data_IF_993500758159
#
_entry.id   IF_993500758159
#
_cell.length_a   1.000
_cell.length_b   1.000
_cell.length_c   1.000
_cell.angle_alpha   90.00
_cell.angle_beta   90.00
_cell.angle_gamma   90.00
#
_symmetry.space_group_name_H-M   'P 1'
#
loop_
_entity.id
_entity.type
_entity.pdbx_description
1 polymer ?
#
# COMPACT_ATOMS: atom_id res chain seq x y z
N UNK A 1 15.35 -5.72 -5.95
CA UNK A 1 16.92 -6.30 -5.62
C UNK A 1 17.98 -5.92 -6.63
N UNK A 2 18.06 -6.56 -7.48
CA UNK A 2 18.71 -6.49 -8.41
C UNK A 2 19.64 -5.64 -9.03
N UNK A 3 18.41 -4.24 -9.21
CA UNK A 3 18.64 -3.21 -9.72
C UNK A 3 18.92 -1.72 -8.27
N UNK A 4 18.60 -2.54 -7.21
CA UNK A 4 19.74 -2.14 -6.01
C UNK A 4 20.86 -2.24 -5.48
N UNK A 5 21.03 -3.47 -6.42
CA UNK A 5 22.23 -3.96 -5.75
C UNK A 5 22.42 -4.79 -4.80
N UNK A 6 20.91 -4.86 -3.71
CA UNK A 6 21.07 -5.25 -2.53
C UNK A 6 20.71 -7.08 -2.45
N UNK A 7 21.37 -7.93 -1.83
CA UNK A 7 21.17 -9.23 -1.72
C UNK A 7 19.95 -9.38 -0.58
N UNK A 8 19.04 -10.42 -0.81
CA UNK A 8 17.80 -10.73 -0.09
C UNK A 8 17.99 -10.75 1.13
N UNK A 9 19.19 -11.89 1.69
CA UNK A 9 19.76 -11.76 3.38
C UNK A 9 20.14 -10.11 4.19
N UNK A 10 20.45 -9.27 3.12
CA UNK A 10 20.33 -7.55 3.80
C UNK A 10 18.92 -7.02 4.11
N UNK A 11 18.24 -7.47 3.95
CA UNK A 11 16.53 -7.22 4.21
C UNK A 11 16.51 -8.18 5.86
N UNK A 12 16.51 -6.64 6.04
CA UNK A 12 15.77 -6.93 7.59
C UNK A 12 14.25 -6.26 8.16
N UNK A 13 13.62 -5.76 7.24
CA UNK A 13 12.07 -5.50 7.06
C UNK A 13 11.77 -5.48 5.83
N UNK A 14 10.51 -6.40 5.21
CA UNK A 14 9.54 -6.04 4.67
C UNK A 14 8.15 -5.91 4.78
N UNK A 15 7.62 -4.57 4.14
CA UNK A 15 6.34 -3.83 4.05
C UNK A 15 5.86 -4.08 2.68
N UNK A 16 4.62 -4.68 3.29
CA UNK A 16 3.61 -4.85 1.75
C UNK A 16 2.42 -4.01 1.18
N UNK A 17 2.46 -2.79 1.19
CA UNK A 17 0.90 -2.29 0.84
C UNK A 17 -0.11 -2.78 -0.07
N UNK A 18 -1.42 -3.18 0.76
CA UNK A 18 -1.86 -3.75 -0.69
C UNK A 18 -3.11 -3.90 0.20
N UNK A 19 -4.47 -3.94 -0.60
CA UNK A 19 -5.86 -4.26 -0.36
C UNK A 19 -6.44 -4.99 -0.78
N UNK A 20 -5.53 -6.18 -1.94
CA UNK A 20 -5.71 -7.39 -2.74
C UNK A 20 -4.35 -8.19 -1.82
N UNK A 21 -4.50 -8.53 -1.08
CA UNK A 21 -3.54 -9.89 -0.51
C UNK A 21 -3.80 -11.07 -1.07
N UNK A 22 -2.86 -12.19 -1.45
CA UNK A 22 -3.00 -13.29 -1.49
C UNK A 22 -4.49 -14.16 -0.40
N UNK A 23 -4.22 -13.71 0.36
CA UNK A 23 -5.39 -14.64 1.33
C UNK A 23 -5.09 -13.27 2.95
N UNK A 24 -6.23 -13.48 3.56
CA UNK A 24 -5.89 -13.01 5.12
C UNK A 24 -4.97 -13.42 5.81
N UNK A 25 -4.28 -14.63 5.83
CA UNK A 25 -3.04 -15.15 6.54
C UNK A 25 -2.75 -16.59 5.65
N UNK A 26 -1.18 -16.63 5.45
CA UNK A 26 0.03 -15.60 5.77
C UNK A 26 -0.36 -14.50 5.19
N UNK A 27 0.27 -13.74 5.19
CA UNK A 27 0.56 -12.53 4.79
C UNK A 27 1.18 -12.35 3.62
N UNK A 28 0.79 -11.55 2.45
CA UNK A 28 1.78 -11.80 0.91
C UNK A 28 3.11 -11.59 1.46
N UNK A 29 3.56 -10.25 2.13
CA UNK A 29 4.79 -9.89 2.80
C UNK A 29 5.85 -11.26 3.13
N UNK A 30 5.30 -12.47 4.13
CA UNK A 30 5.62 -13.25 4.82
C UNK A 30 5.99 -13.97 3.34
N UNK A 31 4.77 -14.88 2.92
CA UNK A 31 5.13 -15.37 1.73
C UNK A 31 6.75 -15.18 0.66
N UNK A 32 6.08 -13.56 0.20
CA UNK A 32 7.31 -13.00 -0.37
C UNK A 32 9.16 -13.13 0.10
N UNK A 33 8.61 -12.97 1.33
CA UNK A 33 9.91 -13.08 2.38
C UNK A 33 10.71 -14.67 2.32
N UNK A 34 9.87 -15.42 1.89
CA UNK A 34 10.39 -16.66 1.84
C UNK A 34 10.73 -17.07 0.57
N UNK A 35 10.09 -16.76 -0.38
CA UNK A 35 9.77 -16.56 -1.41
C UNK A 35 11.84 -16.38 -2.10
N UNK A 36 11.62 -15.02 -1.63
CA UNK A 36 12.83 -14.23 -2.25
C UNK A 36 14.27 -14.48 -1.41
N UNK A 37 13.89 -15.44 -0.49
CA UNK A 37 15.32 -15.97 0.78
C UNK A 37 15.46 -14.87 1.22
N UNK A 38 14.75 -13.92 2.16
CA UNK A 38 14.76 -13.10 3.21
C UNK A 38 14.97 -13.54 4.01
N UNK A 39 15.73 -14.34 5.61
CA UNK A 39 15.56 -15.17 6.28
C UNK A 39 15.50 -14.20 7.73
N UNK A 40 15.66 -13.00 7.22
CA UNK A 40 16.39 -12.09 8.45
C UNK A 40 15.18 -10.91 8.54
N UNK A 41 13.96 -10.97 7.34
CA UNK A 41 13.35 -9.90 7.01
C UNK A 41 11.93 -9.90 8.65
N UNK A 42 11.82 -8.72 9.44
CA UNK A 42 10.41 -8.93 9.49
C UNK A 42 9.40 -8.49 8.61
N UNK A 43 7.99 -9.18 8.32
CA UNK A 43 7.19 -8.94 7.17
C UNK A 43 5.92 -8.48 7.62
N UNK A 44 5.44 -8.05 7.15
CA UNK A 44 3.92 -7.43 7.44
C UNK A 44 3.17 -6.40 6.06
N UNK A 45 1.73 -7.20 5.81
CA UNK A 45 1.15 -6.59 4.89
C UNK A 45 0.36 -4.86 5.75
N UNK A 46 0.47 -4.08 5.21
CA UNK A 46 0.13 -2.69 5.28
C UNK A 46 -1.65 -2.41 4.24
N UNK A 47 -2.87 -2.06 4.94
CA UNK A 47 -4.13 -1.85 4.25
C UNK A 47 -4.17 -0.35 4.65
N UNK A 48 -3.84 0.25 3.36
CA UNK A 48 -4.01 1.64 4.07
C UNK A 48 -5.24 2.30 2.34
N UNK A 49 -5.75 1.33 1.54
CA UNK A 49 -5.78 1.62 0.48
C UNK A 49 -4.65 2.39 -0.46
N UNK A 50 -5.04 2.83 -1.45
CA UNK A 50 -4.39 3.55 -2.51
C UNK A 50 -3.15 4.62 -1.99
N UNK A 51 -3.47 5.01 0.09
CA UNK A 51 -2.19 5.70 -0.02
C UNK A 51 -1.24 4.63 0.85
N UNK A 52 -1.29 3.61 0.48
CA UNK A 52 -0.76 2.30 1.29
C UNK A 52 0.60 2.61 1.34
N UNK A 53 1.17 2.65 -0.17
CA UNK A 53 2.73 2.58 -0.38
C UNK A 53 2.81 3.85 0.10
N UNK A 54 2.70 5.43 0.22
CA UNK A 54 3.10 6.14 1.28
C UNK A 54 3.21 5.80 2.69
N UNK A 55 2.46 5.35 3.32
CA UNK A 55 2.28 5.07 4.40
C UNK A 55 3.63 3.96 4.62
N UNK A 56 3.69 3.29 3.78
CA UNK A 56 4.72 1.89 4.06
C UNK A 56 5.86 2.30 3.98
N UNK A 57 6.11 3.47 3.45
CA UNK A 57 7.60 4.10 2.91
C UNK A 57 7.33 5.35 4.09
N UNK A 58 6.35 5.51 5.09
CA UNK A 58 6.56 6.66 6.27
C UNK A 58 6.97 5.67 6.91
N UNK A 59 6.37 4.54 7.50
CA UNK A 59 6.60 3.59 8.17
C UNK A 59 8.03 3.00 8.20
N UNK A 60 8.70 2.77 7.16
CA UNK A 60 9.90 2.30 6.96
C UNK A 60 10.81 2.98 7.16
N UNK A 61 10.79 4.34 6.68
CA UNK A 61 11.51 5.73 7.39
C UNK A 61 11.29 5.76 8.95
N UNK A 62 10.09 5.04 9.15
CA UNK A 62 10.42 5.41 10.97
C UNK A 62 11.22 4.46 11.49
N UNK A 63 11.41 3.03 11.00
CA UNK A 63 11.70 2.29 11.59
C UNK A 63 13.46 2.32 11.47
N UNK A 64 14.00 2.22 10.30
CA UNK A 64 15.13 2.89 9.68
C UNK A 64 16.01 4.16 10.92
N UNK A 65 14.92 5.13 10.90
CA UNK A 65 15.41 6.10 11.66
C UNK A 65 15.60 6.39 13.29
N UNK A 66 14.86 5.38 13.54
CA UNK A 66 15.18 4.47 14.81
C UNK A 66 15.94 3.76 15.10
N UNK A 67 16.35 3.27 14.21
CA UNK A 67 17.63 1.87 14.31
C UNK A 67 16.90 0.44 14.91
N UNK A 68 15.21 0.29 14.59
CA UNK A 68 15.14 -0.62 14.46
C UNK A 68 15.43 -1.61 13.54
N UNK A 69 15.51 -0.87 12.22
CA UNK A 69 15.25 -1.93 11.23
C UNK A 69 16.80 -1.38 10.14
N UNK A 70 17.57 -2.09 9.60
CA UNK A 70 18.84 -1.28 8.77
C UNK A 70 18.85 -0.92 7.01
N UNK A 71 17.58 -1.79 6.85
CA UNK A 71 17.29 -2.11 5.21
C UNK A 71 15.94 -2.50 4.87
N UNK A 72 15.15 -1.63 4.73
CA UNK A 72 13.56 -2.30 4.10
C UNK A 72 13.25 -2.35 2.46
N UNK A 73 12.75 -3.34 2.45
CA UNK A 73 12.16 -3.56 0.92
C UNK A 73 10.92 -3.41 1.39
N UNK A 74 9.89 -2.10 0.31
CA UNK A 74 8.96 -1.36 0.62
C UNK A 74 8.40 -1.81 -0.53
N UNK A 75 6.99 -2.42 -0.97
CA UNK A 75 6.34 -2.84 -1.58
C UNK A 75 5.25 -2.44 -1.95
N UNK A 76 4.42 -2.14 -3.06
CA UNK A 76 2.90 -1.75 -3.66
C UNK A 76 2.49 -2.68 -4.15
N UNK A 77 1.41 -3.07 -4.16
CA UNK A 77 0.78 -4.51 -5.20
C UNK A 77 -0.32 -4.13 -5.14
N UNK A 78 -1.12 -4.16 -6.30
CA UNK A 78 -2.97 -4.68 -6.02
C UNK A 78 -3.03 -5.47 -7.54
N UNK A 79 -4.00 -6.29 -7.66
CA UNK A 79 -4.46 -6.63 -8.41
C UNK A 79 -6.61 -6.28 -8.13
N UNK A 80 -6.59 -5.23 -8.81
CA UNK A 80 -7.85 -5.08 -8.55
C UNK A 80 -8.57 -5.55 -9.60
N UNK A 81 -8.20 -5.67 -11.00
CA UNK A 81 -8.81 -6.96 -11.72
C UNK A 81 -9.81 -7.51 -11.02
N UNK A 82 -9.50 -8.38 -10.43
CA UNK A 82 -10.21 -9.07 -8.74
C UNK A 82 -11.70 -8.80 -8.56
N UNK A 83 -11.72 -7.44 -8.07
CA UNK A 83 -12.90 -7.20 -7.09
C UNK A 83 -13.66 -5.78 -8.22
N UNK A 84 -13.11 -5.62 -9.41
CA UNK A 84 -13.76 -5.01 -10.21
C UNK A 84 -15.40 -5.64 -10.80
N UNK A 85 -16.08 -5.19 -11.30
CA UNK A 85 -17.34 -5.55 -12.17
C UNK A 85 -17.15 -5.36 -13.41
N UNK A 86 -16.83 -6.42 -13.84
CA UNK A 86 -16.45 -6.08 -15.50
C UNK A 86 -17.79 -5.59 -16.15
N UNK A 87 -18.79 -5.43 -16.16
CA UNK A 87 -19.49 -4.64 -16.82
C UNK A 87 -19.89 -2.87 -16.28
N UNK A 88 -19.56 -2.79 -15.07
CA UNK A 88 -19.33 -1.28 -14.85
C UNK A 88 -18.51 -0.81 -15.12
N UNK A 89 -18.63 0.30 -16.31
CA UNK A 89 -17.42 0.79 -17.11
C UNK A 89 -17.23 2.18 -16.28
N UNK A 90 -17.67 2.76 -15.10
CA UNK A 90 -17.41 3.84 -14.53
C UNK A 90 -16.24 3.64 -13.58
N UNK A 91 -15.83 2.19 -13.16
CA UNK A 91 -15.06 1.65 -12.47
C UNK A 91 -13.70 0.95 -13.05
N UNK A 92 -14.60 0.10 -13.90
CA UNK A 92 -13.91 -0.27 -14.78
C UNK A 92 -12.35 0.02 -15.41
N UNK A 93 -12.79 0.53 -16.14
CA UNK A 93 -11.71 2.03 -16.74
C UNK A 93 -10.80 3.24 -16.21
N UNK A 94 -10.96 2.61 -14.78
CA UNK A 94 -10.09 3.61 -13.75
C UNK A 94 -9.08 3.04 -12.95
N UNK A 95 -9.06 1.53 -12.68
CA UNK A 95 -8.71 0.63 -11.88
C UNK A 95 -7.82 -0.44 -12.65
N UNK A 96 -6.76 -0.83 -12.07
CA UNK A 96 -5.97 -1.90 -12.74
C UNK A 96 -4.97 -2.33 -12.18
N UNK A 97 -4.38 -3.31 -12.26
CA UNK A 97 -3.07 -4.62 -11.67
C UNK A 97 -1.72 -3.91 -11.65
N UNK A 98 -1.38 -3.30 -10.85
CA UNK A 98 -0.07 -3.31 -11.04
C UNK A 98 1.21 -3.42 -9.67
N UNK A 99 2.26 -2.86 -9.21
CA UNK A 99 2.94 -3.11 -8.43
C UNK A 99 4.35 -2.50 -8.92
N UNK A 100 5.00 -2.22 -7.59
CA UNK A 100 6.49 -1.44 -7.37
C UNK A 100 7.15 -1.27 -6.27
N UNK A 101 8.08 -1.61 -6.23
CA UNK A 101 9.20 -1.64 -5.07
C UNK A 101 10.47 -0.78 -4.68
N UNK A 102 10.66 -0.51 -3.79
CA UNK A 102 11.90 -0.09 -3.26
C UNK A 102 12.59 0.00 -1.85
N UNK A 103 13.73 -0.49 -2.48
CA UNK A 103 15.04 0.21 -1.68
C UNK A 103 15.19 0.93 -0.42
N UNK A 104 15.10 0.83 0.83
CA UNK A 104 15.31 2.08 1.74
C UNK A 104 16.34 1.54 2.52
N UNK A 105 17.50 2.58 2.96
CA UNK A 105 18.64 2.32 3.96
C UNK A 105 18.82 3.57 4.45
N UNK A 106 19.33 4.20 5.70
CA UNK A 106 19.92 5.02 6.42
C UNK A 106 21.22 5.54 5.31
N UNK A 107 21.14 7.01 5.15
CA UNK A 107 22.05 7.76 4.88
C UNK A 107 23.02 8.84 5.05
N UNK A 108 23.87 9.10 5.02
CA UNK A 108 24.50 10.30 5.88
C UNK A 108 24.03 11.84 5.45
N UNK A 109 23.51 11.97 4.17
CA UNK A 109 22.92 13.02 3.39
C UNK A 109 22.19 12.85 2.66
N UNK A 110 20.73 13.49 2.89
CA UNK A 110 19.58 13.75 1.94
C UNK A 110 18.46 12.97 3.08
N UNK A 111 17.36 12.56 1.98
CA UNK A 111 16.33 11.82 2.79
C UNK A 111 15.11 12.56 2.63
N UNK A 112 13.94 12.21 3.42
CA UNK A 112 12.55 12.60 3.06
C UNK A 112 12.35 13.83 3.64
N UNK A 113 11.83 14.85 3.51
CA UNK A 113 11.78 15.90 4.23
C UNK A 113 10.56 16.63 5.20
N UNK A 114 9.57 15.71 4.83
CA UNK A 114 8.38 15.76 5.53
C UNK A 114 7.56 14.34 4.89
N UNK A 115 6.36 14.48 5.87
CA UNK A 115 5.32 13.68 5.50
C UNK A 115 3.82 14.09 5.87
N UNK A 116 2.62 14.21 5.27
CA UNK A 116 2.02 14.32 5.74
C UNK A 116 0.87 12.71 5.46
N UNK A 117 -0.11 12.37 6.36
CA UNK A 117 -0.82 11.14 6.44
C UNK A 117 -2.04 11.46 7.12
N UNK A 118 -2.87 11.43 6.49
CA UNK A 118 -4.38 11.09 6.93
C UNK A 118 -5.44 10.26 6.66
N UNK A 119 -6.55 10.38 6.88
CA UNK A 119 -7.56 9.65 6.89
C UNK A 119 -8.83 9.95 7.24
N UNK A 120 -9.79 10.32 5.99
CA UNK A 120 -11.08 10.72 6.16
C UNK A 120 -12.44 9.80 6.03
N UNK A 121 -12.64 8.90 7.14
CA UNK A 121 -13.98 8.25 7.22
C UNK A 121 -15.11 8.50 7.31
N UNK A 122 -15.43 9.63 6.90
CA UNK A 122 -16.53 10.11 6.89
C UNK A 122 -17.54 9.99 5.43
N UNK A 123 -16.05 9.73 4.39
CA UNK A 123 -16.26 9.59 2.85
C UNK A 123 -16.25 8.17 2.55
N UNK A 124 -16.16 7.36 3.33
CA UNK A 124 -16.22 5.99 3.36
C UNK A 124 -17.24 5.01 2.25
N UNK A 125 -18.33 5.67 2.05
CA UNK A 125 -19.54 5.56 1.02
C UNK A 125 -18.89 5.78 -0.38
N UNK A 126 -17.92 6.93 -0.44
CA UNK A 126 -17.75 6.45 -1.43
C UNK A 126 -16.68 6.08 -2.60
N UNK A 127 -15.76 5.54 -2.16
CA UNK A 127 -15.00 4.60 -2.78
C UNK A 127 -14.80 3.25 -1.43
N UNK A 128 -15.17 2.01 -1.76
CA UNK A 128 -15.52 1.20 -0.98
C UNK A 128 -15.40 -0.35 -1.65
N UNK A 129 -15.50 -1.35 -0.62
CA UNK A 129 -15.04 -2.67 -1.35
C UNK A 129 -15.88 -3.44 -0.30
N UNK A 130 -17.14 -4.16 -0.30
CA UNK A 130 -17.41 -4.73 0.93
C UNK A 130 -16.87 -5.91 0.53
N UNK A 131 -16.61 -6.92 0.02
CA UNK A 131 -16.26 -8.15 0.28
C UNK A 131 -15.06 -8.39 0.99
N UNK A 132 -14.49 -9.25 1.26
CA UNK A 132 -13.30 -9.91 1.94
C UNK A 132 -13.09 -9.65 3.79
N UNK A 133 -13.85 -9.05 3.83
CA UNK A 133 -14.38 -7.94 5.35
C UNK A 133 -14.88 -8.75 6.16
N UNK A 134 -15.14 -9.13 7.50
CA UNK A 134 -15.66 -9.59 8.30
C UNK A 134 -17.36 -9.00 8.28
N UNK A 135 -17.63 -7.56 7.80
CA UNK A 135 -18.89 -7.55 7.82
C UNK A 135 -19.65 -8.06 6.53
N UNK A 136 -19.13 -8.32 5.45
CA UNK A 136 -19.66 -8.85 4.69
C UNK A 136 -19.23 -10.04 3.93
N UNK A 137 -18.60 -10.65 4.92
CA UNK A 137 -18.06 -12.06 4.50
C UNK A 137 -18.51 -13.17 3.40
N UNK A 138 -19.65 -13.23 2.98
CA UNK A 138 -20.87 -13.92 2.09
C UNK A 138 -21.33 -13.21 0.89
N UNK A 139 -20.98 -11.75 0.63
CA UNK A 139 -21.66 -11.23 -0.52
C UNK A 139 -20.79 -11.37 -1.72
N UNK A 140 -21.69 -12.42 -2.29
CA UNK A 140 -20.95 -12.80 -4.08
C UNK A 140 -20.49 -11.99 -5.17
N UNK A 141 -21.53 -10.70 -4.41
CA UNK A 141 -21.80 -9.63 -5.65
C UNK A 141 -21.34 -8.33 -4.88
N UNK A 142 -19.87 -8.50 -4.33
CA UNK A 142 -18.58 -7.68 -3.62
C UNK A 142 -18.02 -7.29 -5.19
N UNK A 143 -18.11 -6.44 -5.43
CA UNK A 143 -17.31 -5.75 -6.38
C UNK A 143 -17.26 -3.74 -5.64
N UNK A 144 -15.95 -3.58 -6.09
CA UNK A 144 -15.92 -2.14 -5.69
C UNK A 144 -16.98 -1.41 -6.13
N UNK A 145 -17.56 -0.61 -5.63
CA UNK A 145 -18.48 0.94 -5.57
C UNK A 145 -17.90 1.99 -4.95
N UNK A 146 -18.11 2.84 -6.56
CA UNK A 146 -17.57 4.63 -6.66
C UNK A 146 -18.78 5.55 -6.52
N UNK A 147 -18.48 6.21 -6.02
CA UNK A 147 -19.44 7.69 -6.28
C UNK A 147 -18.26 8.68 -6.94
N UNK A 148 -17.83 8.59 -8.68
CA UNK A 148 -16.85 8.86 -9.18
C UNK A 148 -16.39 11.08 -8.50
N UNK A 149 -17.70 11.10 -8.62
CA UNK A 149 -17.85 13.36 -8.05
C UNK A 149 -17.68 13.46 -7.30
N UNK A 150 -17.85 12.17 -5.43
CA UNK A 150 -17.82 12.69 -4.46
C UNK A 150 -15.81 12.28 -4.20
N UNK A 151 -15.59 11.37 -4.63
CA UNK A 151 -14.17 10.60 -4.81
C UNK A 151 -13.30 12.22 -5.31
N UNK A 152 -13.91 12.94 -6.96
CA UNK A 152 -13.10 13.78 -7.55
C UNK A 152 -12.58 15.02 -5.91
N UNK A 153 -13.90 15.28 -6.01
CA UNK A 153 -14.11 16.56 -5.06
C UNK A 153 -13.05 16.43 -4.09
N UNK A 154 -13.10 15.03 -3.21
CA UNK A 154 -12.00 14.80 -2.25
C UNK A 154 -11.05 14.80 -2.66
N UNK A 155 -10.66 13.80 -3.74
CA UNK A 155 -8.90 13.93 -4.36
C UNK A 155 -7.67 15.68 -4.31
N UNK A 156 -8.69 16.30 -5.29
CA UNK A 156 -7.82 17.36 -5.66
C UNK A 156 -8.28 18.87 -4.11
N UNK A 157 -9.22 18.22 -3.64
CA UNK A 157 -8.94 19.37 -1.76
C UNK A 157 -7.61 18.80 -1.44
N UNK A 158 -7.55 17.43 -0.70
CA UNK A 158 -6.69 16.31 -0.17
C UNK A 158 -5.42 16.83 -0.96
N UNK A 159 -5.23 16.31 -1.95
CA UNK A 159 -3.60 16.61 -2.67
C UNK A 159 -3.18 17.92 -2.65
N UNK A 160 -3.62 18.87 -3.29
CA UNK A 160 -3.51 20.80 -2.85
C UNK A 160 -2.92 20.81 -1.51
N UNK A 161 -4.16 20.52 -0.21
CA UNK A 161 -3.93 20.71 1.57
C UNK A 161 -2.36 19.95 2.00
N UNK A 162 -2.34 18.72 1.35
CA UNK A 162 -1.18 17.84 2.16
C UNK A 162 -0.16 18.47 0.90
N UNK A 163 0.23 18.84 -0.63
CA UNK A 163 1.10 19.23 -0.66
C UNK A 163 1.95 20.56 -0.19
N UNK A 164 0.31 21.53 0.44
CA UNK A 164 1.09 22.94 1.08
C UNK A 164 1.60 22.46 2.35
N UNK A 165 1.33 21.39 3.18
CA UNK A 165 1.30 21.27 4.46
C UNK A 165 3.01 20.43 4.01
N UNK A 166 3.52 20.08 3.52
CA UNK A 166 4.90 19.66 3.24
C UNK A 166 5.70 20.16 2.73
N UNK A 167 5.48 21.62 2.22
CA UNK A 167 6.41 21.96 1.60
C UNK A 167 6.68 23.45 2.57
#
# INVERSE_FOLDING_TARGET
>A
LADAGVEPHEIDLLICATVTPDMMFPTSSALLADELGMPNAAAYDLLAGCTGFVYAIAQAYAMLASGLSKRALVIGGDVLSKILDWEDRSTLVLFGDGAGAVVMEPVERGGFMGFELGADGGGGEYLWYPGSGSRHFEDPDSFVKMNGREVFKFATRVMVSSANEVL
#
